data_IF_830672706460
#
_entry.id   IF_830672706460
#
_cell.length_a   1.000
_cell.length_b   1.000
_cell.length_c   1.000
_cell.angle_alpha   90.00
_cell.angle_beta   90.00
_cell.angle_gamma   90.00
#
_symmetry.space_group_name_H-M   'P 1'
#
loop_
_entity.id
_entity.type
_entity.pdbx_description
1 polymer ?
#
# COMPACT_ATOMS: atom_id res chain seq x y z
N UNK A 1 -18.23 8.56 7.00
CA UNK A 1 -18.00 7.21 6.37
C UNK A 1 -16.05 7.38 5.46
N UNK A 2 -15.63 6.45 6.19
CA UNK A 2 -14.17 7.18 5.71
C UNK A 2 -13.98 6.12 4.45
N UNK A 3 -13.92 6.25 3.68
CA UNK A 3 -13.55 5.59 1.82
C UNK A 3 -12.60 4.63 2.28
N UNK A 4 -12.74 3.45 1.98
CA UNK A 4 -11.79 2.23 1.99
C UNK A 4 -10.98 2.32 0.92
N UNK A 5 -10.88 2.75 0.05
CA UNK A 5 -10.93 2.79 -1.12
C UNK A 5 -9.53 4.03 -1.58
N UNK A 6 -9.40 5.47 -0.46
CA UNK A 6 -8.54 6.46 -1.02
C UNK A 6 -7.72 6.62 -0.32
N UNK A 7 -6.19 6.97 -0.15
CA UNK A 7 -5.31 7.77 0.53
C UNK A 7 -5.02 8.90 -0.51
N UNK A 8 -4.83 9.89 0.66
CA UNK A 8 -4.17 11.41 0.49
C UNK A 8 -2.40 11.43 0.17
N UNK A 9 -2.39 11.79 -1.25
CA UNK A 9 -0.76 11.96 -1.37
C UNK A 9 -1.16 14.01 -1.30
N UNK A 10 0.31 14.23 -0.70
CA UNK A 10 0.79 15.24 -1.10
C UNK A 10 1.22 16.00 -1.95
N UNK A 11 1.64 16.77 -2.77
CA UNK A 11 2.31 17.57 -3.84
C UNK A 11 3.65 18.20 -3.19
N UNK A 12 4.65 18.20 -3.33
CA UNK A 12 5.45 19.12 -3.13
C UNK A 12 5.90 20.08 -4.25
N UNK A 13 6.81 21.29 -4.41
CA UNK A 13 6.95 21.87 -5.01
C UNK A 13 7.51 21.47 -6.27
N UNK A 14 8.35 20.96 -6.43
CA UNK A 14 8.87 20.09 -7.33
C UNK A 14 8.31 18.95 -7.89
N UNK A 15 6.73 18.74 -7.83
CA UNK A 15 5.65 18.04 -8.47
C UNK A 15 5.53 16.28 -8.30
N UNK A 16 6.59 15.69 -6.74
CA UNK A 16 6.74 14.80 -6.30
C UNK A 16 5.30 14.48 -5.13
N UNK A 17 4.67 13.41 -5.12
CA UNK A 17 4.20 12.94 -4.59
C UNK A 17 4.59 11.87 -2.99
N UNK A 18 4.21 12.77 -2.08
CA UNK A 18 4.38 12.10 -0.98
C UNK A 18 3.50 11.99 -0.13
N UNK A 19 3.13 10.57 0.76
CA UNK A 19 2.47 10.29 2.12
C UNK A 19 2.91 10.54 2.74
N UNK A 20 2.28 11.41 4.19
CA UNK A 20 2.98 12.49 4.66
C UNK A 20 3.24 11.20 6.15
N UNK A 21 4.48 11.66 6.35
CA UNK A 21 4.99 10.60 7.39
C UNK A 21 4.30 10.22 8.75
N UNK A 22 3.36 11.22 8.88
CA UNK A 22 2.17 11.71 10.18
C UNK A 22 1.11 10.40 10.05
N UNK A 23 1.04 9.74 9.32
CA UNK A 23 0.17 8.75 8.88
C UNK A 23 0.65 7.44 9.16
N UNK A 24 2.10 6.96 8.85
CA UNK A 24 2.17 5.99 9.55
C UNK A 24 2.54 5.91 11.27
N UNK A 25 1.84 4.80 11.79
CA UNK A 25 1.21 4.44 13.04
C UNK A 25 3.06 4.04 13.78
N UNK A 26 4.13 3.56 13.28
CA UNK A 26 5.34 3.32 13.38
C UNK A 26 6.11 4.84 13.56
N UNK A 27 5.78 6.09 12.97
CA UNK A 27 6.10 7.19 13.70
C UNK A 27 5.63 7.69 14.97
N UNK A 28 4.42 7.57 15.28
CA UNK A 28 4.39 8.04 16.60
C UNK A 28 4.53 6.49 17.87
N UNK A 29 4.67 5.50 17.47
CA UNK A 29 5.23 4.69 18.12
C UNK A 29 7.18 4.95 18.14
N UNK A 30 7.89 5.96 17.49
CA UNK A 30 9.18 6.52 17.40
C UNK A 30 9.15 7.93 18.83
N UNK A 31 7.86 8.39 18.60
CA UNK A 31 7.57 9.42 19.21
C UNK A 31 7.25 9.09 20.91
N UNK A 32 6.51 7.81 21.25
CA UNK A 32 6.28 7.59 22.30
C UNK A 32 8.14 7.15 22.91
N UNK A 33 8.56 6.06 22.26
CA UNK A 33 10.18 5.45 22.79
C UNK A 33 10.93 7.10 22.87
N UNK A 34 10.78 7.89 22.40
CA UNK A 34 11.63 8.96 22.86
C UNK A 34 10.90 9.38 23.87
N UNK A 35 10.21 9.94 24.11
CA UNK A 35 8.83 10.67 25.25
C UNK A 35 9.46 9.50 26.72
N UNK A 36 9.59 8.26 26.73
CA UNK A 36 9.44 7.18 27.11
C UNK A 36 10.91 7.09 28.01
N UNK A 37 12.13 7.78 26.78
CA UNK A 37 13.27 7.76 27.10
C UNK A 37 13.99 9.12 27.43
N UNK A 38 13.41 10.30 27.17
CA UNK A 38 13.19 11.18 28.39
C UNK A 38 12.72 11.04 29.59
N UNK A 39 11.13 10.56 29.41
CA UNK A 39 11.02 10.54 30.77
C UNK A 39 11.65 9.20 32.24
N UNK A 40 12.20 8.79 32.01
CA UNK A 40 13.41 7.53 32.65
C UNK A 40 14.44 8.01 32.95
N UNK A 41 14.82 9.48 32.14
CA UNK A 41 16.39 9.97 32.46
C UNK A 41 15.21 11.16 33.66
N UNK A 42 14.69 11.84 33.35
CA UNK A 42 14.53 12.74 34.61
C UNK A 42 14.01 12.42 36.01
N UNK A 43 13.39 10.90 35.98
CA UNK A 43 12.77 10.43 36.76
C UNK A 43 13.97 10.16 37.55
N UNK A 44 15.24 9.56 37.45
CA UNK A 44 16.31 9.58 38.18
C UNK A 44 16.67 11.09 38.94
N UNK A 45 15.83 11.99 38.42
CA UNK A 45 15.94 13.10 39.12
C UNK A 45 14.73 14.16 39.95
N UNK A 46 13.69 12.79 40.07
CA UNK A 46 12.40 13.67 40.36
C UNK A 46 11.35 12.00 40.62
N UNK A 47 10.66 12.40 41.69
CA UNK A 47 9.67 11.63 41.31
C UNK A 47 8.69 11.47 40.32
N UNK A 48 8.56 11.61 39.59
CA UNK A 48 8.15 11.11 38.25
C UNK A 48 7.47 10.00 37.82
N UNK A 49 7.39 8.85 39.05
CA UNK A 49 7.00 7.49 38.75
C UNK A 49 5.84 7.42 37.83
N UNK A 50 4.65 7.88 38.36
CA UNK A 50 3.94 7.94 37.60
C UNK A 50 3.31 7.82 36.40
N UNK A 51 4.61 9.45 35.86
CA UNK A 51 4.49 9.57 34.51
C UNK A 51 5.36 8.64 33.50
N UNK A 52 6.11 7.83 33.96
CA UNK A 52 7.10 6.69 33.27
C UNK A 52 6.47 5.82 33.28
N UNK A 53 5.50 5.30 33.86
CA UNK A 53 4.20 3.96 34.16
C UNK A 53 3.55 4.39 32.88
N UNK A 54 3.07 5.69 33.18
CA UNK A 54 1.83 5.83 31.91
C UNK A 54 2.16 5.99 30.64
N UNK A 55 3.84 7.02 30.50
CA UNK A 55 4.86 6.62 28.64
C UNK A 55 4.54 4.69 28.34
N UNK A 56 4.98 4.37 29.68
CA UNK A 56 5.57 2.16 28.97
C UNK A 56 3.72 2.00 29.04
N UNK A 57 2.81 2.06 29.34
CA UNK A 57 1.65 1.44 29.07
C UNK A 57 1.47 2.19 28.37
N UNK A 58 1.46 3.33 27.53
CA UNK A 58 0.96 3.89 25.86
C UNK A 58 2.16 3.15 24.96
N UNK A 59 2.78 3.14 25.07
CA UNK A 59 4.05 2.50 24.41
C UNK A 59 3.81 0.88 23.72
N UNK A 60 3.47 0.13 25.14
CA UNK A 60 3.22 -1.13 24.89
C UNK A 60 1.35 -1.40 24.40
N UNK A 61 0.78 -0.72 24.65
CA UNK A 61 -0.39 -0.41 23.92
C UNK A 61 -0.27 -0.15 22.61
N UNK A 62 0.74 0.49 22.29
CA UNK A 62 0.68 1.01 20.39
C UNK A 62 1.77 0.06 19.49
N UNK A 63 2.63 -0.49 20.07
CA UNK A 63 3.16 -1.43 19.73
C UNK A 63 2.39 -2.80 19.60
N UNK A 64 1.36 -3.44 20.58
CA UNK A 64 0.65 -4.40 20.63
C UNK A 64 -0.34 -4.31 19.11
N UNK A 65 -0.73 -2.90 18.95
CA UNK A 65 -1.91 -2.76 17.88
C UNK A 65 -1.11 -2.84 16.41
N UNK A 66 0.41 -2.49 16.60
CA UNK A 66 0.73 -2.27 15.84
C UNK A 66 1.08 -3.80 15.01
N UNK A 67 1.73 -5.03 16.11
CA UNK A 67 1.81 -6.15 15.93
C UNK A 67 0.49 -6.39 15.51
N UNK A 68 -0.51 -6.41 16.08
CA UNK A 68 -1.90 -6.88 15.28
C UNK A 68 -2.29 -7.01 13.80
N UNK A 69 -2.02 -5.21 13.82
CA UNK A 69 -2.05 -4.83 12.23
C UNK A 69 -1.57 -5.51 11.11
N UNK A 70 0.13 -5.82 11.96
CA UNK A 70 1.02 -6.80 10.66
C UNK A 70 0.56 -8.03 10.52
N UNK A 71 -0.19 -8.67 12.10
CA UNK A 71 -0.80 -10.14 11.60
C UNK A 71 -2.07 -10.12 10.89
N UNK A 72 -2.34 -9.27 10.97
CA UNK A 72 -3.53 -9.36 10.39
C UNK A 72 -3.08 -9.15 8.54
N UNK A 73 -2.44 -8.80 8.26
CA UNK A 73 -1.84 -8.22 7.11
C UNK A 73 -1.57 -9.69 6.36
N UNK A 74 -0.46 -10.15 7.47
CA UNK A 74 0.27 -11.23 7.30
C UNK A 74 -0.61 -12.57 6.89
N UNK A 75 -1.28 -12.58 7.70
CA UNK A 75 -3.12 -13.65 7.40
C UNK A 75 -3.49 -13.82 6.59
N UNK A 76 -3.51 -12.57 5.99
CA UNK A 76 -4.22 -12.19 4.66
C UNK A 76 -3.48 -12.99 3.22
N UNK A 77 -2.02 -12.68 3.50
CA UNK A 77 -1.07 -13.01 2.24
C UNK A 77 -0.36 -14.55 2.38
N UNK A 78 -0.66 -14.90 3.72
CA UNK A 78 -0.19 -16.71 3.93
C UNK A 78 1.27 -16.31 4.28
N UNK A 79 2.14 -15.35 4.16
CA UNK A 79 3.30 -15.22 4.37
C UNK A 79 3.54 -13.19 4.50
N UNK A 80 4.75 -13.45 5.47
CA UNK A 80 5.51 -12.42 5.90
C UNK A 80 6.86 -11.77 4.46
N UNK A 81 6.81 -12.75 3.86
CA UNK A 81 7.37 -12.27 2.09
C UNK A 81 6.43 -11.61 1.59
N UNK A 82 6.09 -12.54 1.20
CA UNK A 82 4.28 -12.07 0.22
C UNK A 82 4.00 -10.92 0.68
N UNK A 83 3.43 -10.42 1.95
CA UNK A 83 3.52 -9.50 2.52
C UNK A 83 4.17 -8.30 2.18
N UNK A 84 5.32 -8.43 2.18
CA UNK A 84 6.32 -7.19 1.61
C UNK A 84 6.45 -7.10 0.23
N UNK A 85 6.70 -7.69 -0.17
CA UNK A 85 6.31 -8.00 -2.13
C UNK A 85 5.18 -8.02 -2.54
N UNK A 86 3.76 -7.48 -1.93
CA UNK A 86 2.43 -7.33 -2.08
C UNK A 86 2.28 -5.76 -2.27
N UNK A 87 3.20 -5.15 -0.59
CA UNK A 87 2.86 -3.56 -0.62
C UNK A 87 4.29 -3.16 -1.83
N UNK A 88 5.42 -3.46 -2.36
CA UNK A 88 5.91 -3.56 -3.49
C UNK A 88 5.39 -2.95 -4.65
N UNK A 89 4.79 -4.15 -4.64
CA UNK A 89 3.73 -4.54 -5.97
C UNK A 89 2.67 -3.41 -6.25
N UNK A 90 1.87 -3.12 -5.13
CA UNK A 90 0.88 -1.90 -5.16
C UNK A 90 1.79 -0.43 -4.98
N UNK A 91 3.13 -0.55 -4.05
CA UNK A 91 3.90 0.88 -4.21
C UNK A 91 3.94 1.60 -5.98
N UNK A 92 4.41 0.28 -6.69
CA UNK A 92 5.25 0.36 -8.12
C UNK A 92 4.18 0.75 -8.81
N UNK A 93 3.00 0.02 -8.93
CA UNK A 93 1.51 0.56 -9.86
C UNK A 93 1.39 2.16 -9.33
N UNK A 94 1.26 2.65 -8.39
CA UNK A 94 0.56 3.40 -7.70
C UNK A 94 1.34 4.50 -8.03
N UNK A 95 3.12 4.43 -8.04
CA UNK A 95 3.96 5.66 -8.39
C UNK A 95 3.83 5.72 -10.66
N UNK A 96 3.08 4.40 -10.81
CA UNK A 96 2.99 4.50 -12.20
C UNK A 96 1.69 5.15 -12.67
N UNK A 97 0.51 5.09 -11.91
CA UNK A 97 -0.72 5.73 -11.75
C UNK A 97 -0.19 7.11 -11.73
N UNK A 98 0.58 7.49 -10.51
CA UNK A 98 0.80 8.82 -10.22
C UNK A 98 1.46 9.68 -11.92
N UNK A 99 2.41 8.93 -11.90
CA UNK A 99 3.30 9.34 -13.41
C UNK A 99 2.33 9.61 -14.82
N UNK A 100 1.63 8.73 -14.46
CA UNK A 100 0.60 8.99 -16.16
C UNK A 100 -0.69 10.07 -15.84
N UNK A 101 -0.43 10.77 -14.76
CA UNK A 101 -1.68 11.46 -14.19
C UNK A 101 -3.34 11.20 -14.44
N UNK A 102 -3.30 9.79 -14.24
CA UNK A 102 -4.76 8.85 -14.40
C UNK A 102 -5.27 8.65 -13.19
N UNK A 103 -4.85 10.00 -12.02
CA UNK A 103 -5.46 10.48 -10.71
C UNK A 103 -6.35 11.13 -10.75
N UNK A 104 -7.50 11.13 -10.11
CA UNK A 104 -7.82 12.27 -9.96
C UNK A 104 -7.37 13.55 -9.55
N UNK A 105 -6.92 14.70 -10.24
CA UNK A 105 -6.50 15.77 -10.16
C UNK A 105 -7.93 16.77 -9.89
N UNK A 106 -7.76 17.20 -8.48
CA UNK A 106 -8.58 18.38 -8.41
C UNK A 106 -7.50 20.19 -8.70
N UNK A 107 -7.81 20.94 -9.35
CA UNK A 107 -6.93 22.10 -9.72
C UNK A 107 -6.91 22.71 -8.94
N UNK A 108 -7.00 22.72 -7.92
CA UNK A 108 -6.98 23.84 -7.10
C UNK A 108 -7.25 23.58 -5.44
N UNK A 109 -6.72 21.85 -5.93
CA UNK A 109 -5.95 21.32 -4.52
C UNK A 109 -4.83 21.15 -4.27
N UNK A 110 -4.20 21.09 -2.67
CA UNK A 110 -2.83 20.50 -2.79
C UNK A 110 -2.59 19.41 -2.30
N UNK A 111 -3.90 18.32 -2.76
CA UNK A 111 -4.16 16.99 -2.31
C UNK A 111 -4.30 16.37 -3.79
N UNK A 112 -3.74 15.11 -3.74
CA UNK A 112 -4.25 14.15 -5.00
C UNK A 112 -4.99 12.91 -4.05
N UNK A 113 -6.04 12.66 -4.50
CA UNK A 113 -6.46 10.97 -4.27
C UNK A 113 -5.77 10.70 -4.89
N UNK A 114 -5.63 8.96 -4.41
CA UNK A 114 -5.00 8.11 -5.06
C UNK A 114 -5.60 6.55 -5.08
N UNK A 115 -5.75 6.07 -5.80
CA UNK A 115 -6.40 4.57 -5.55
C UNK A 115 -5.97 4.12 -4.56
N UNK A 116 -6.77 3.29 -3.50
CA UNK A 116 -5.83 1.68 -3.21
C UNK A 116 -5.81 0.67 -4.25
N UNK A 117 -4.55 0.16 -3.56
CA UNK A 117 -4.33 -0.98 -4.48
C UNK A 117 -3.84 -1.59 -3.62
N UNK A 118 -3.99 -3.21 -3.81
CA UNK A 118 -4.44 -3.99 -3.05
C UNK A 118 -3.59 -5.34 -4.08
N UNK A 119 -2.45 -6.37 -3.76
CA UNK A 119 -2.21 -6.91 -4.60
C UNK A 119 -2.06 -8.36 -2.86
N UNK A 120 -2.70 -9.44 -3.99
CA UNK A 120 -2.94 -10.68 -3.56
C UNK A 120 -2.19 -12.15 -3.74
N UNK A 121 -1.46 -12.62 -3.33
CA UNK A 121 -0.79 -13.76 -3.64
C UNK A 121 -1.44 -15.28 -3.76
N UNK A 122 -1.69 -15.64 -4.39
CA UNK A 122 -2.11 -17.25 -5.06
C UNK A 122 -1.72 -18.04 -5.62
N UNK A 123 -1.18 -19.51 -5.67
CA UNK A 123 0.13 -19.85 -5.39
C UNK A 123 0.59 -19.78 -6.55
N UNK A 124 0.08 -19.64 -8.15
CA UNK A 124 0.57 -19.31 -9.62
C UNK A 124 0.20 -17.96 -10.03
N UNK A 125 -0.43 -17.25 -9.05
CA UNK A 125 -1.43 -15.55 -9.84
C UNK A 125 -1.17 -14.60 -8.59
N UNK A 126 -0.94 -13.41 -9.09
CA UNK A 126 -1.28 -12.23 -8.01
C UNK A 126 -2.46 -11.81 -8.37
N UNK A 127 -3.65 -11.91 -7.63
CA UNK A 127 -4.77 -11.04 -7.97
C UNK A 127 -4.42 -9.44 -7.42
N UNK A 128 -4.79 -8.11 -8.67
CA UNK A 128 -4.68 -6.87 -8.22
C UNK A 128 -6.14 -6.43 -7.98
N UNK A 129 -6.14 -5.62 -7.15
CA UNK A 129 -7.63 -5.08 -7.16
C UNK A 129 -6.98 -3.29 -6.98
N UNK A 130 -7.35 -2.31 -8.03
CA UNK A 130 -7.53 -1.18 -8.09
C UNK A 130 -8.94 -0.57 -7.53
N UNK A 131 -8.55 0.62 -6.70
CA UNK A 131 -10.24 1.15 -6.60
C UNK A 131 -10.08 1.99 -7.59
N UNK A 132 -11.50 2.37 -8.21
CA UNK A 132 -12.01 3.53 -8.56
C UNK A 132 -12.15 4.66 -8.37
N UNK A 133 -11.11 5.82 -8.85
CA UNK A 133 -11.67 6.98 -8.33
C UNK A 133 -12.42 8.16 -9.37
N UNK A 134 -13.15 9.07 -9.11
CA UNK A 134 -14.00 9.26 -10.09
C UNK A 134 -12.99 10.41 -11.24
N UNK A 135 -13.36 10.27 -12.47
CA UNK A 135 -12.68 10.44 -13.95
C UNK A 135 -11.83 9.29 -13.63
N UNK A 136 -11.59 8.35 -13.46
CA UNK A 136 -10.85 6.82 -13.83
C UNK A 136 -11.69 5.93 -14.76
N UNK A 137 -12.30 6.01 -15.73
CA UNK A 137 -13.45 5.50 -16.72
C UNK A 137 -12.99 4.37 -17.50
N UNK A 138 -11.55 4.45 -17.67
CA UNK A 138 -10.84 3.81 -19.01
C UNK A 138 -9.87 2.96 -18.67
N UNK A 139 -9.89 1.31 -18.71
CA UNK A 139 -9.52 0.14 -18.38
C UNK A 139 -8.33 0.21 -18.85
N UNK A 140 -8.67 0.15 -20.42
CA UNK A 140 -7.56 0.33 -21.06
C UNK A 140 -6.36 0.84 -20.35
N UNK A 141 -5.90 2.42 -20.05
CA UNK A 141 -5.26 3.12 -19.59
C UNK A 141 -4.82 2.52 -18.70
N UNK A 142 -5.45 2.16 -17.40
CA UNK A 142 -5.16 1.98 -16.35
C UNK A 142 -4.67 0.45 -16.48
N UNK A 143 -4.73 -0.55 -17.28
CA UNK A 143 -4.08 -1.76 -18.11
C UNK A 143 -3.07 -1.26 -18.35
N UNK A 144 -2.51 -0.40 -19.45
CA UNK A 144 -1.31 0.28 -19.66
C UNK A 144 -0.66 0.74 -18.72
N UNK A 145 -0.84 1.38 -18.08
CA UNK A 145 -0.04 1.84 -16.45
C UNK A 145 0.38 1.00 -15.67
N UNK A 146 -0.92 -0.26 -15.39
CA UNK A 146 -0.21 -1.37 -14.68
C UNK A 146 0.89 -2.25 -15.44
N UNK A 147 0.72 -2.55 -16.66
CA UNK A 147 1.37 -3.26 -17.65
C UNK A 147 2.68 -2.57 -17.69
N UNK A 148 2.78 -1.07 -17.82
CA UNK A 148 4.17 -0.38 -18.08
C UNK A 148 5.04 -0.65 -16.57
N UNK A 149 4.02 -0.48 -15.59
CA UNK A 149 4.72 -0.01 -14.19
C UNK A 149 5.72 -2.28 -14.03
N UNK A 150 5.13 -2.74 -14.35
CA UNK A 150 5.58 -4.87 -14.27
C UNK A 150 7.16 -4.42 -15.10
N UNK A 151 7.57 -3.48 -16.28
CA UNK A 151 8.56 -3.76 -16.60
C UNK A 151 10.12 -3.54 -16.05
N UNK A 152 9.83 -3.46 -14.44
CA UNK A 152 11.18 -3.53 -13.90
C UNK A 152 10.85 -4.69 -12.95
N UNK A 153 11.12 -4.16 -11.43
CA UNK A 153 10.84 -5.35 -10.56
C UNK A 153 10.04 -6.42 -11.05
N UNK A 154 9.18 -6.46 -11.51
CA UNK A 154 8.21 -7.39 -11.67
C UNK A 154 8.19 -7.81 -13.51
N UNK A 155 8.70 -7.99 -14.23
CA UNK A 155 8.93 -8.59 -15.26
C UNK A 155 8.62 -9.35 -15.67
N UNK A 156 9.02 -10.14 -14.58
CA UNK A 156 8.02 -11.85 -15.02
C UNK A 156 6.53 -12.20 -14.58
N UNK A 157 5.95 -10.86 -14.12
CA UNK A 157 4.31 -10.82 -14.44
C UNK A 157 4.02 -10.59 -15.55
N UNK A 158 2.70 -11.02 -16.32
CA UNK A 158 2.19 -10.20 -16.90
C UNK A 158 0.82 -10.25 -16.80
N UNK A 159 -0.09 -9.18 -16.71
CA UNK A 159 -1.35 -8.82 -16.85
C UNK A 159 -2.22 -9.77 -18.00
N UNK A 160 -2.78 -10.96 -17.50
CA UNK A 160 -3.10 -12.15 -18.07
C UNK A 160 -4.97 -11.76 -17.79
N UNK A 161 -5.87 -11.21 -17.25
CA UNK A 161 -7.07 -10.64 -17.11
C UNK A 161 -7.16 -9.49 -16.50
N UNK A 162 -8.09 -8.85 -17.29
CA UNK A 162 -8.86 -7.66 -16.57
C UNK A 162 -10.17 -7.27 -16.58
N UNK A 163 -10.60 -6.76 -15.65
CA UNK A 163 -12.17 -6.76 -15.17
C UNK A 163 -12.60 -5.12 -14.65
N UNK A 164 -13.72 -4.68 -14.29
CA UNK A 164 -14.38 -3.65 -13.59
C UNK A 164 -15.04 -4.68 -12.80
N UNK A 165 -15.03 -4.65 -11.52
CA UNK A 165 -15.79 -5.05 -10.33
C UNK A 165 -17.05 -5.07 -10.86
N UNK A 166 -18.12 -6.18 -10.19
CA UNK A 166 -19.11 -6.06 -10.51
C UNK A 166 -19.51 -5.06 -9.82
N UNK A 167 -19.48 -4.40 -8.36
CA UNK A 167 -20.01 -3.24 -7.95
C UNK A 167 -19.72 -1.93 -8.59
N UNK A 168 -18.70 -2.01 -10.14
CA UNK A 168 -18.43 -0.98 -10.54
C UNK A 168 -17.42 0.10 -9.46
N UNK A 169 -16.73 -0.40 -8.44
CA UNK A 169 -15.72 0.30 -7.45
C UNK A 169 -14.17 0.11 -7.56
N UNK A 170 -14.15 -0.73 -8.38
CA UNK A 170 -12.46 -1.47 -8.82
C UNK A 170 -12.59 -1.61 -9.82
N UNK A 171 -11.35 -1.89 -10.76
CA UNK A 171 -10.47 -2.37 -11.67
C UNK A 171 -9.56 -3.64 -10.93
N UNK A 172 -10.16 -5.07 -11.63
CA UNK A 172 -9.67 -6.07 -10.88
C UNK A 172 -8.59 -6.52 -12.18
N UNK A 173 -7.46 -7.21 -11.27
CA UNK A 173 -6.56 -7.45 -12.80
C UNK A 173 -5.69 -9.02 -12.33
N UNK A 174 -5.92 -9.82 -13.32
CA UNK A 174 -4.76 -11.12 -12.66
C UNK A 174 -3.45 -11.02 -13.71
N UNK A 175 -2.55 -11.15 -12.56
CA UNK A 175 -0.90 -11.59 -13.04
C UNK A 175 -0.70 -12.56 -13.19
N UNK A 176 -0.36 -13.29 -14.47
CA UNK A 176 0.33 -14.59 -13.79
C UNK A 176 1.99 -14.74 -14.05
N UNK A 177 2.94 -15.70 -13.82
CA UNK A 177 4.50 -15.81 -14.51
C UNK A 177 4.37 -15.95 -16.29
N UNK A 178 5.19 -15.35 -16.36
CA UNK A 178 5.24 -15.14 -17.94
C UNK A 178 6.34 -16.90 -18.35
N UNK A 179 6.69 -16.82 -17.96
CA UNK A 179 7.37 -18.50 -17.47
C UNK A 179 6.66 -18.98 -17.50
N UNK A 180 5.83 -18.83 -16.93
CA UNK A 180 5.12 -20.69 -16.72
C UNK A 180 3.76 -20.67 -17.04
N UNK A 181 2.95 -19.47 -17.91
CA UNK A 181 1.95 -19.07 -18.98
C UNK A 181 2.26 -20.00 -20.51
N UNK A 182 3.64 -19.92 -20.72
CA UNK A 182 4.55 -20.05 -22.18
C UNK A 182 4.14 -21.36 -22.29
N UNK A 183 3.78 -22.52 -21.65
CA UNK A 183 3.57 -24.18 -21.78
C UNK A 183 2.61 -24.82 -22.84
N UNK A 184 1.71 -23.45 -22.79
CA UNK A 184 0.61 -24.16 -24.45
C UNK A 184 0.83 -23.99 -25.58
N UNK A 185 2.14 -25.17 -25.89
CA UNK A 185 2.22 -25.44 -27.12
C UNK A 185 1.53 -26.60 -27.92
N UNK A 186 0.33 -26.21 -28.36
CA UNK A 186 -0.28 -27.26 -29.05
C UNK A 186 0.45 -27.83 -29.98
N UNK A 187 1.24 -29.20 -29.61
CA UNK A 187 1.53 -30.03 -30.61
C UNK A 187 0.75 -30.29 -31.97
N UNK A 188 0.05 -30.04 -32.58
CA UNK A 188 -0.85 -30.41 -33.93
C UNK A 188 -0.08 -31.80 -34.46
N UNK A 189 -0.85 -32.55 -34.46
CA UNK A 189 -0.08 -34.05 -35.13
C UNK A 189 -1.58 -33.90 -35.99
#
# INVERSE_FOLDING_TARGET
>A
MMNKFTRFYYRNQQGYYYYSILNYPAFWLVICLAILFVSTRFNSSGNLDYFVNVSLIATVALTAYLICLLAIGVKKQGSLINYVNSLLIADSIRYALLNTMNVNRVKDSPFIEVPNIEAVFTDNQINLTVGKLAGMHDLNKIKEDVDSSLRGYLAKWAVTSSAVSLDGTSFEFVLEDVNTSQRFIIENN
#
